data_IF_428146797400
#
_entry.id   IF_428146797400
#
_cell.length_a   1.000
_cell.length_b   1.000
_cell.length_c   1.000
_cell.angle_alpha   90.00
_cell.angle_beta   90.00
_cell.angle_gamma   90.00
#
_symmetry.space_group_name_H-M   'P 1'
#
loop_
_entity.id
_entity.type
_entity.pdbx_description
1 polymer ?
#
# COMPACT_ATOMS: atom_id res chain seq x y z
N UNK A 1 -19.78 4.05 -9.63
CA UNK A 1 -18.80 5.05 -10.41
C UNK A 1 -17.57 4.67 -10.72
N UNK A 2 -17.45 5.29 -11.60
CA UNK A 2 -15.90 4.80 -12.27
C UNK A 2 -14.56 5.50 -12.05
N UNK A 3 -13.78 4.52 -10.98
CA UNK A 3 -12.76 5.25 -10.69
C UNK A 3 -11.94 6.16 -12.05
N UNK A 4 -11.61 7.97 -11.22
CA UNK A 4 -11.32 8.78 -12.11
C UNK A 4 -9.62 7.79 -11.66
N UNK A 5 -8.93 7.16 -12.52
CA UNK A 5 -7.55 7.51 -11.59
C UNK A 5 -6.49 8.70 -11.56
N UNK A 6 -6.75 9.69 -12.44
CA UNK A 6 -6.38 10.85 -12.14
C UNK A 6 -7.04 11.56 -11.98
N UNK A 7 -6.20 12.74 -10.65
CA UNK A 7 -6.75 13.91 -10.58
C UNK A 7 -6.46 15.25 -11.27
N UNK A 8 -5.94 15.24 -12.47
CA UNK A 8 -5.18 15.94 -13.44
C UNK A 8 -5.23 15.62 -14.61
N UNK A 9 -5.40 16.19 -15.85
CA UNK A 9 -5.37 15.78 -17.61
C UNK A 9 -4.42 14.80 -17.47
N UNK A 10 -4.71 13.22 -17.97
CA UNK A 10 -3.99 12.47 -17.99
C UNK A 10 -3.25 12.61 -19.63
N UNK A 11 -3.25 13.53 -20.38
CA UNK A 11 -2.45 14.17 -21.44
C UNK A 11 -1.11 15.07 -20.88
N UNK A 12 -1.48 15.84 -19.87
CA UNK A 12 -0.70 16.70 -19.41
C UNK A 12 0.20 15.83 -18.42
N UNK A 13 -0.05 14.91 -18.08
CA UNK A 13 0.57 14.04 -16.80
C UNK A 13 2.05 13.28 -17.78
N UNK A 14 3.05 13.79 -16.97
CA UNK A 14 4.49 13.07 -17.51
C UNK A 14 4.32 11.13 -17.73
N UNK A 15 5.18 10.58 -18.38
CA UNK A 15 4.72 8.89 -18.42
C UNK A 15 5.20 8.50 -17.14
N UNK A 16 6.25 9.22 -16.29
CA UNK A 16 6.55 8.85 -15.12
C UNK A 16 5.91 8.70 -14.17
N UNK A 17 5.16 9.74 -14.16
CA UNK A 17 3.77 10.33 -12.87
C UNK A 17 3.00 9.41 -13.29
N UNK A 18 2.24 8.98 -14.49
CA UNK A 18 1.13 7.82 -14.72
C UNK A 18 1.40 6.14 -14.56
N UNK A 19 2.71 6.09 -14.84
CA UNK A 19 3.36 4.98 -14.10
C UNK A 19 3.30 4.80 -12.27
N UNK A 20 4.08 6.44 -11.74
CA UNK A 20 3.35 6.16 -10.19
C UNK A 20 2.37 5.87 -10.14
N UNK A 21 1.49 6.89 -10.43
CA UNK A 21 0.18 6.74 -10.23
C UNK A 21 -1.18 5.30 -10.45
N UNK A 22 -0.36 4.63 -11.57
CA UNK A 22 -0.67 3.28 -11.56
C UNK A 22 -0.38 2.42 -10.51
N UNK A 23 0.69 2.50 -10.18
CA UNK A 23 1.34 1.72 -8.62
C UNK A 23 0.92 2.23 -7.51
N UNK A 24 0.57 3.24 -7.76
CA UNK A 24 -0.22 3.77 -6.71
C UNK A 24 -1.55 3.50 -6.41
N UNK A 25 -2.26 3.44 -7.50
CA UNK A 25 -3.78 2.72 -7.42
C UNK A 25 -3.42 0.90 -7.26
N UNK A 26 -2.59 0.43 -7.73
CA UNK A 26 -2.46 -1.25 -7.34
C UNK A 26 -2.48 -1.14 -6.21
N UNK A 27 -1.40 -0.28 -5.34
CA UNK A 27 -0.87 -0.98 -3.57
C UNK A 27 -2.63 -0.25 -3.17
N UNK A 28 -3.06 0.62 -3.30
CA UNK A 28 -4.69 1.13 -3.09
C UNK A 28 -5.69 -0.38 -3.14
N UNK A 29 -5.74 -0.72 -4.01
CA UNK A 29 -6.50 -1.98 -4.52
C UNK A 29 -5.85 -3.35 -3.32
N UNK A 30 -4.82 -3.49 -3.33
CA UNK A 30 -3.82 -4.77 -2.56
C UNK A 30 -4.75 -4.31 -1.18
N UNK A 31 -4.47 -3.52 -0.61
CA UNK A 31 -5.06 -2.56 0.55
C UNK A 31 -6.52 -3.03 1.14
N UNK A 32 -7.18 -2.54 0.07
CA UNK A 32 -8.56 -2.63 0.25
C UNK A 32 -8.83 -4.07 0.22
N UNK A 33 -8.49 -4.85 -0.93
CA UNK A 33 -8.52 -6.27 -0.50
C UNK A 33 -8.19 -6.98 0.89
N UNK A 34 -6.92 -6.63 1.28
CA UNK A 34 -6.35 -6.86 2.68
C UNK A 34 -7.96 -6.48 3.44
N UNK A 35 -8.27 -5.21 3.59
CA UNK A 35 -8.98 -5.27 4.51
C UNK A 35 -10.27 -5.70 4.61
N UNK A 36 -10.81 -5.86 2.99
CA UNK A 36 -12.28 -6.76 3.21
C UNK A 36 -12.36 -8.05 3.31
N UNK A 37 -10.98 -9.18 2.86
CA UNK A 37 -11.04 -10.16 3.16
C UNK A 37 -10.74 -10.40 4.94
N UNK A 38 -10.50 -9.48 5.65
CA UNK A 38 -10.51 -9.12 7.27
C UNK A 38 -11.23 -9.10 7.71
N UNK A 39 -12.63 -8.47 7.14
CA UNK A 39 -14.13 -8.31 7.64
C UNK A 39 -14.52 -10.04 7.40
N UNK A 40 -14.37 -10.21 5.99
CA UNK A 40 -14.75 -11.26 5.83
C UNK A 40 -14.62 -12.49 6.44
N UNK A 41 -13.25 -12.98 6.73
CA UNK A 41 -12.79 -13.65 7.76
C UNK A 41 -13.17 -13.73 9.03
N UNK A 42 -13.65 -12.62 9.40
CA UNK A 42 -13.89 -12.56 10.88
C UNK A 42 -15.61 -13.39 11.02
N UNK A 43 -16.09 -13.25 10.30
CA UNK A 43 -17.25 -13.17 10.35
C UNK A 43 -18.16 -14.83 9.33
N UNK A 44 -17.01 -15.41 8.96
CA UNK A 44 -17.27 -16.68 7.89
C UNK A 44 -17.71 -17.35 9.15
N UNK A 45 -18.81 -18.55 8.06
CA UNK A 45 -19.53 -19.68 8.87
C UNK A 45 -18.74 -21.05 8.46
N UNK A 46 -18.54 -21.01 6.82
CA UNK A 46 -17.92 -22.35 6.10
C UNK A 46 -16.69 -22.05 6.17
N UNK A 47 -15.88 -23.68 6.43
CA UNK A 47 -14.65 -23.38 6.92
C UNK A 47 -13.97 -23.70 5.73
N UNK A 48 -14.50 -23.88 4.18
CA UNK A 48 -13.39 -24.30 2.86
C UNK A 48 -13.76 -23.03 2.87
N UNK A 49 -14.63 -21.65 2.30
CA UNK A 49 -14.72 -20.73 2.19
C UNK A 49 -14.15 -19.76 3.05
N UNK A 50 -13.69 -19.51 4.08
CA UNK A 50 -12.82 -19.15 5.14
C UNK A 50 -11.24 -19.57 4.70
N UNK A 51 -11.10 -20.65 4.49
CA UNK A 51 -9.91 -21.66 3.94
C UNK A 51 -9.44 -20.25 2.39
N UNK A 52 -10.14 -20.16 1.59
CA UNK A 52 -9.63 -19.75 0.36
C UNK A 52 -9.59 -18.62 0.46
N UNK A 53 -10.33 -17.83 1.57
CA UNK A 53 -10.16 -16.47 1.43
C UNK A 53 -8.72 -15.83 2.46
N UNK A 54 -8.21 -16.87 3.45
CA UNK A 54 -7.27 -16.53 4.15
C UNK A 54 -6.17 -16.68 3.03
N UNK A 55 -6.48 -17.37 2.27
CA UNK A 55 -5.34 -18.44 1.28
C UNK A 55 -5.10 -16.37 0.14
N UNK A 56 -6.24 -16.36 -0.82
CA UNK A 56 -5.91 -15.00 -1.24
C UNK A 56 -5.46 -14.02 -0.63
N UNK A 57 -6.06 -13.49 1.03
CA UNK A 57 -5.79 -12.41 1.79
C UNK A 57 -4.30 -12.36 1.58
N UNK A 58 -3.34 -13.51 1.75
CA UNK A 58 -1.56 -14.18 2.16
C UNK A 58 -0.92 -13.83 0.65
N UNK A 59 -1.45 -13.21 -0.47
CA UNK A 59 -0.98 -13.59 -1.41
C UNK A 59 -1.16 -11.58 -1.73
N UNK A 60 -2.25 -11.00 -1.22
CA UNK A 60 -2.35 -9.71 -1.15
C UNK A 60 -0.90 -9.23 -0.81
N UNK A 61 -0.95 -9.40 0.72
CA UNK A 61 0.53 -9.22 1.55
C UNK A 61 1.23 -9.09 0.61
N UNK A 62 1.89 -9.74 0.06
CA UNK A 62 2.77 -10.36 -1.37
C UNK A 62 2.84 -8.88 -2.39
N UNK A 63 1.86 -9.09 -2.71
CA UNK A 63 1.40 -8.04 -4.02
C UNK A 63 1.59 -6.37 -3.24
N UNK A 64 1.11 -5.68 -2.17
CA UNK A 64 1.33 -4.77 -1.77
C UNK A 64 2.77 -4.47 -1.34
N UNK A 65 3.56 -5.78 -0.69
CA UNK A 65 4.75 -5.35 -0.69
C UNK A 65 5.57 -4.68 -1.47
N UNK A 66 5.49 -5.56 -2.90
CA UNK A 66 6.23 -5.66 -3.90
C UNK A 66 5.64 -4.08 -4.83
N UNK A 67 4.44 -3.63 -4.77
CA UNK A 67 4.09 -2.30 -4.92
C UNK A 67 4.78 -1.13 -4.28
N UNK A 68 4.84 -1.06 -2.63
CA UNK A 68 4.83 -0.26 -2.03
C UNK A 68 7.01 0.03 -2.44
N UNK A 69 7.73 -1.44 -2.61
CA UNK A 69 9.18 -1.13 -2.85
C UNK A 69 9.12 -0.49 -4.25
N UNK A 70 8.32 -1.12 -5.14
CA UNK A 70 8.59 0.15 -6.62
C UNK A 70 8.66 1.04 -6.31
N UNK A 71 7.77 2.09 -5.88
CA UNK A 71 7.00 3.75 -5.50
C UNK A 71 7.97 3.57 -4.13
N UNK A 72 8.89 3.00 -3.17
CA UNK A 72 10.18 3.66 -2.60
C UNK A 72 11.67 3.73 -3.18
N UNK A 73 11.20 3.04 -4.42
CA UNK A 73 12.75 3.13 -5.49
C UNK A 73 12.31 4.25 -6.32
N UNK A 74 10.90 4.91 -6.62
CA UNK A 74 10.67 6.20 -7.34
C UNK A 74 11.02 7.73 -6.63
N UNK A 75 10.48 7.44 -5.37
CA UNK A 75 10.85 8.61 -4.89
C UNK A 75 11.79 8.31 -2.93
N UNK A 76 13.03 8.79 -3.43
CA UNK A 76 13.91 8.85 -2.31
C UNK A 76 13.84 9.04 -1.02
N UNK A 77 13.03 10.45 -0.95
CA UNK A 77 12.90 11.02 0.40
C UNK A 77 11.78 9.79 1.02
N UNK A 78 10.75 9.28 -0.06
CA UNK A 78 9.49 8.07 1.12
C UNK A 78 9.98 7.01 1.21
N UNK A 79 11.48 6.93 0.79
CA UNK A 79 12.01 5.60 1.07
C UNK A 79 13.09 5.92 2.70
N UNK A 80 13.51 7.28 2.88
CA UNK A 80 14.40 7.71 3.47
C UNK A 80 13.25 7.32 4.66
N UNK A 81 12.37 8.60 4.88
CA UNK A 81 11.42 8.21 6.14
C UNK A 81 10.86 7.23 6.39
N UNK A 82 10.56 6.15 5.53
CA UNK A 82 10.03 4.89 6.12
C UNK A 82 11.08 3.72 6.47
N UNK A 83 12.49 3.69 6.39
CA UNK A 83 12.90 3.26 6.84
C UNK A 83 13.73 3.71 8.63
N UNK A 84 13.13 4.62 8.59
CA UNK A 84 13.10 4.78 10.34
C UNK A 84 11.74 4.97 10.90
N UNK A 85 10.95 4.29 9.85
CA UNK A 85 9.52 3.90 10.90
C UNK A 85 9.09 2.69 11.09
N UNK A 86 9.81 2.01 9.78
CA UNK A 86 9.38 0.38 9.77
C UNK A 86 10.48 -0.83 10.47
N UNK A 87 9.86 -1.44 10.92
CA UNK A 87 10.65 -2.66 12.00
C UNK A 87 11.59 -2.06 13.18
N UNK A 88 10.93 -0.92 13.55
CA UNK A 88 11.25 -0.35 15.03
C UNK A 88 10.66 -0.75 15.82
N UNK A 89 10.94 -0.76 17.22
CA UNK A 89 10.09 -0.92 18.36
C UNK A 89 10.22 0.19 18.80
N UNK A 90 8.78 0.33 19.86
CA UNK A 90 8.20 1.93 20.34
C UNK A 90 7.53 2.59 19.69
N UNK A 91 7.23 3.65 20.01
CA UNK A 91 6.27 4.86 19.33
C UNK A 91 6.49 5.11 17.84
N UNK A 92 5.64 4.86 17.15
CA UNK A 92 4.95 4.76 15.47
C UNK A 92 5.38 6.02 15.54
N UNK A 93 4.44 7.04 15.94
CA UNK A 93 4.34 8.52 15.37
C UNK A 93 5.36 8.96 15.91
N UNK A 94 6.41 8.65 16.82
CA UNK A 94 7.95 9.57 17.54
C UNK A 94 8.57 9.16 16.50
N UNK A 95 8.80 7.78 16.08
CA UNK A 95 9.58 7.28 15.12
C UNK A 95 9.35 7.92 13.73
N UNK A 96 8.12 8.21 13.09
CA UNK A 96 7.40 9.49 12.16
C UNK A 96 7.99 11.03 12.47
N UNK A 97 7.75 11.06 13.15
CA UNK A 97 8.29 12.63 13.79
C UNK A 97 9.98 12.67 13.94
N UNK A 98 10.72 12.08 13.79
CA UNK A 98 12.11 12.19 13.96
C UNK A 98 12.50 11.29 12.62
N UNK A 99 11.99 10.88 11.92
CA UNK A 99 12.12 10.64 10.37
C UNK A 99 11.93 11.30 9.47
N UNK A 100 10.85 12.04 9.74
CA UNK A 100 10.19 13.62 9.03
C UNK A 100 11.57 14.06 8.96
N UNK A 101 12.00 14.82 10.13
CA UNK A 101 13.02 15.81 10.63
C UNK A 101 13.74 15.72 10.19
N UNK A 102 14.41 14.28 9.75
CA UNK A 102 15.75 13.89 9.35
C UNK A 102 16.10 14.07 7.80
N UNK A 103 14.90 14.36 6.79
CA UNK A 103 14.30 13.78 5.72
C UNK A 103 14.25 15.09 4.97
N UNK A 104 14.52 16.23 5.79
CA UNK A 104 14.57 17.35 5.63
C UNK A 104 15.66 18.20 4.83
#
# INVERSE_FOLDING_TARGET
MGFEQYHEPADELPSKTRTFARMIASLTEEAEAIGWYEQRIALEGNAEARAIMRNAQKEEFKHFGMDLEFLLRQKAQWREILQGILFQKGDIVAHGEESEEQAD
#
